data_IF_756134953748
#
_entry.id   IF_756134953748
#
_cell.length_a   1.000
_cell.length_b   1.000
_cell.length_c   1.000
_cell.angle_alpha   90.00
_cell.angle_beta   90.00
_cell.angle_gamma   90.00
#
_symmetry.space_group_name_H-M   'P 1'
#
loop_
_entity.id
_entity.type
_entity.pdbx_description
1 polymer ?
#
# COMPACT_ATOMS: atom_id res chain seq x y z
N UNK A 1 1.48 -20.18 -6.82
CA UNK A 1 1.93 -20.10 -8.61
C UNK A 1 2.57 -18.86 -8.27
N UNK A 2 2.12 -17.67 -7.76
CA UNK A 2 2.71 -16.12 -8.24
C UNK A 2 4.07 -16.26 -7.79
N UNK A 3 4.64 -16.52 -6.64
CA UNK A 3 5.88 -16.41 -5.64
C UNK A 3 7.05 -16.77 -6.40
N UNK A 4 6.97 -18.20 -7.53
CA UNK A 4 7.40 -18.65 -8.11
C UNK A 4 7.93 -18.25 -9.40
N UNK A 5 7.07 -17.38 -10.08
CA UNK A 5 6.60 -16.79 -11.08
C UNK A 5 7.50 -15.55 -10.42
N UNK A 6 7.69 -14.98 -9.43
CA UNK A 6 8.03 -13.51 -9.41
C UNK A 6 9.79 -13.87 -9.49
N UNK A 7 10.66 -14.75 -8.32
CA UNK A 7 11.65 -15.45 -8.41
C UNK A 7 12.27 -15.70 -9.52
N UNK A 8 11.36 -16.36 -10.49
CA UNK A 8 11.68 -16.67 -11.83
C UNK A 8 12.28 -15.43 -12.73
N UNK A 9 11.30 -14.54 -12.80
CA UNK A 9 11.92 -13.11 -13.67
C UNK A 9 12.94 -12.30 -13.01
N UNK A 10 13.30 -12.59 -11.58
CA UNK A 10 14.41 -11.73 -11.19
C UNK A 10 15.76 -12.90 -11.68
N UNK A 11 15.81 -14.14 -11.47
CA UNK A 11 16.32 -15.02 -12.19
C UNK A 11 16.76 -14.63 -13.33
N UNK A 12 15.98 -14.95 -14.40
CA UNK A 12 16.04 -14.11 -15.65
C UNK A 12 17.11 -12.83 -16.05
N UNK A 13 16.23 -12.02 -15.21
CA UNK A 13 17.54 -10.77 -16.02
C UNK A 13 18.45 -11.16 -15.64
N UNK A 14 19.23 -11.97 -14.80
CA UNK A 14 20.28 -11.98 -14.35
C UNK A 14 20.63 -13.07 -15.81
N UNK A 15 19.58 -14.36 -15.55
CA UNK A 15 21.00 -14.85 -16.58
C UNK A 15 20.69 -14.85 -18.06
N UNK A 16 19.43 -13.70 -18.53
CA UNK A 16 19.56 -14.06 -20.16
C UNK A 16 20.15 -12.31 -20.75
N UNK A 17 19.87 -11.31 -19.34
CA UNK A 17 20.48 -10.10 -19.60
C UNK A 17 21.59 -9.38 -18.83
N UNK A 18 22.19 -10.29 -17.91
CA UNK A 18 22.96 -9.74 -17.01
C UNK A 18 22.74 -8.08 -16.44
N UNK A 19 21.35 -8.47 -16.05
CA UNK A 19 20.29 -7.43 -15.19
C UNK A 19 20.26 -7.42 -14.13
N UNK A 20 20.11 -6.33 -13.14
CA UNK A 20 19.54 -6.25 -11.87
C UNK A 20 18.48 -5.12 -11.99
N UNK A 21 17.12 -5.85 -11.12
CA UNK A 21 16.26 -5.16 -10.97
C UNK A 21 16.35 -4.84 -9.33
N UNK A 22 16.72 -3.48 -9.57
CA UNK A 22 17.13 -2.50 -8.29
C UNK A 22 15.72 -2.09 -7.16
N UNK A 23 14.08 -2.43 -7.73
CA UNK A 23 13.18 -1.69 -6.82
C UNK A 23 12.37 -2.69 -6.94
N UNK A 24 11.30 -3.21 -5.68
CA UNK A 24 10.18 -3.91 -5.73
C UNK A 24 9.16 -3.47 -5.56
N UNK A 25 8.04 -3.07 -6.75
CA UNK A 25 6.89 -2.45 -6.09
C UNK A 25 5.67 -3.78 -5.78
N UNK A 26 5.30 -3.69 -4.73
CA UNK A 26 4.80 -4.50 -3.99
C UNK A 26 3.33 -3.69 -3.29
N UNK A 27 2.31 -4.13 -3.34
CA UNK A 27 1.11 -3.75 -3.12
C UNK A 27 0.49 -3.90 -1.54
N UNK A 28 1.46 -4.67 -0.72
CA UNK A 28 1.72 -5.00 0.77
C UNK A 28 1.55 -6.14 0.46
N UNK A 29 1.02 -7.22 0.08
CA UNK A 29 1.29 -8.55 0.18
C UNK A 29 3.11 -9.02 0.16
N UNK A 30 3.48 -9.39 0.87
CA UNK A 30 5.07 -9.25 1.00
C UNK A 30 5.70 -10.92 0.59
N UNK A 31 4.50 -11.91 0.68
CA UNK A 31 5.09 -13.58 0.53
C UNK A 31 5.80 -13.54 -1.01
N UNK A 32 5.72 -12.86 -1.96
CA UNK A 32 6.57 -12.60 -3.23
C UNK A 32 7.65 -12.17 -3.00
N UNK A 33 7.84 -10.82 -2.43
CA UNK A 33 9.08 -10.35 -1.72
C UNK A 33 10.15 -11.10 -0.67
N UNK A 34 9.64 -11.69 -0.06
CA UNK A 34 10.28 -12.55 1.04
C UNK A 34 10.77 -13.50 0.15
N UNK A 35 10.30 -14.46 -0.34
CA UNK A 35 10.68 -15.95 -1.02
C UNK A 35 11.92 -14.97 -2.31
N UNK A 36 11.54 -14.19 -2.82
CA UNK A 36 12.69 -13.88 -3.80
C UNK A 36 13.88 -13.05 -2.50
N UNK A 37 13.87 -12.47 -1.69
CA UNK A 37 15.09 -12.00 -0.58
C UNK A 37 15.19 -13.27 -0.48
N UNK A 38 14.53 -14.52 0.23
CA UNK A 38 14.96 -15.55 0.77
C UNK A 38 16.10 -16.58 -0.06
N UNK A 39 15.33 -16.22 -1.53
CA UNK A 39 16.59 -17.29 -2.61
C UNK A 39 17.35 -16.10 -3.26
N UNK A 40 17.82 -15.01 -2.37
CA UNK A 40 18.90 -13.97 -2.50
C UNK A 40 19.52 -13.76 -3.85
N UNK A 41 19.36 -13.81 -5.20
CA UNK A 41 19.22 -14.19 -6.74
C UNK A 41 20.46 -13.13 -6.88
N UNK A 42 20.92 -12.42 -6.37
CA UNK A 42 21.47 -11.21 -6.71
C UNK A 42 23.22 -11.37 -5.57
N UNK A 43 22.71 -12.47 -5.06
CA UNK A 43 23.73 -12.12 -3.98
C UNK A 43 24.16 -11.62 -2.77
N UNK A 44 24.74 -11.14 -1.32
CA UNK A 44 25.05 -10.29 -0.38
C UNK A 44 25.22 -8.86 -0.79
N UNK A 45 25.87 -8.58 -2.06
CA UNK A 45 25.95 -7.82 -2.51
C UNK A 45 25.08 -6.66 -2.85
N UNK A 46 23.79 -6.76 -3.44
CA UNK A 46 23.07 -6.27 -3.93
C UNK A 46 21.65 -6.85 -3.29
N UNK A 47 20.88 -6.36 -2.33
CA UNK A 47 19.46 -6.44 -1.75
C UNK A 47 18.73 -5.24 -2.65
N UNK A 48 17.18 -5.92 -2.91
CA UNK A 48 16.31 -5.41 -3.43
C UNK A 48 15.63 -4.26 -2.90
N UNK A 49 15.27 -3.03 -3.26
CA UNK A 49 14.29 -2.14 -2.03
C UNK A 49 13.31 -2.55 -2.36
N UNK A 50 12.79 -2.62 -1.43
CA UNK A 50 11.05 -2.76 -1.54
C UNK A 50 9.98 -1.55 -1.38
N UNK A 51 9.36 -1.03 -2.45
CA UNK A 51 8.62 -0.16 -2.84
C UNK A 51 6.75 -0.69 -2.13
N UNK A 52 5.71 0.47 -1.65
CA UNK A 52 5.00 0.19 -1.80
C UNK A 52 3.71 1.00 -2.38
N UNK A 53 2.60 0.20 -3.36
CA UNK A 53 1.96 0.93 -4.03
C UNK A 53 1.13 1.96 -3.39
N UNK A 54 1.30 3.22 -3.48
CA UNK A 54 0.19 4.41 -3.01
C UNK A 54 -1.27 3.94 -3.14
N UNK A 55 -1.10 3.84 -4.54
CA UNK A 55 -2.94 3.47 -5.35
C UNK A 55 -3.34 2.07 -3.70
N UNK A 56 -2.28 1.76 -3.74
CA UNK A 56 -3.01 0.24 -2.70
C UNK A 56 -3.07 1.08 -1.38
N UNK A 57 -1.85 1.94 -0.82
CA UNK A 57 -1.98 2.07 0.36
C UNK A 57 -3.42 3.36 0.33
N UNK A 58 -3.64 3.62 -0.63
CA UNK A 58 -5.18 5.03 -0.48
C UNK A 58 -6.64 3.87 -0.43
N UNK A 59 -6.68 2.71 -1.59
CA UNK A 59 -7.77 2.00 -1.41
C UNK A 59 -7.42 1.29 -0.08
N UNK A 60 -6.39 0.86 0.76
CA UNK A 60 -6.90 0.48 2.08
C UNK A 60 -7.34 1.14 3.27
N UNK A 61 -7.02 2.60 3.05
CA UNK A 61 -7.66 3.74 3.75
C UNK A 61 -9.32 3.79 3.51
N UNK A 62 -9.43 3.96 2.65
CA UNK A 62 -10.72 3.82 2.12
C UNK A 62 -11.98 2.61 2.55
N UNK A 63 -11.30 1.67 2.44
CA UNK A 63 -11.33 0.24 2.68
C UNK A 63 -12.00 0.31 4.35
N UNK A 64 -10.96 0.80 5.27
CA UNK A 64 -10.77 0.27 6.89
C UNK A 64 -12.22 1.37 6.85
N UNK A 65 -12.16 2.91 6.42
CA UNK A 65 -12.67 3.44 6.87
C UNK A 65 -14.31 3.28 6.72
N UNK A 66 -14.66 2.22 5.30
CA UNK A 66 -15.95 1.86 5.52
C UNK A 66 -16.12 0.56 6.13
N UNK A 67 -15.38 0.16 6.96
CA UNK A 67 -16.02 -0.90 7.73
C UNK A 67 -15.92 -0.39 9.14
N UNK A 68 -15.01 0.88 9.15
CA UNK A 68 -16.08 1.41 10.69
C UNK A 68 -16.78 2.29 10.66
N UNK A 69 -17.35 2.56 9.13
CA UNK A 69 -18.93 3.30 9.47
C UNK A 69 -19.76 2.43 9.74
N UNK A 70 -19.36 1.18 8.87
CA UNK A 70 -20.45 -0.34 9.05
C UNK A 70 -20.56 -0.57 10.48
N UNK A 71 -18.98 -1.01 11.04
CA UNK A 71 -18.94 -1.01 12.60
C UNK A 71 -19.80 -0.38 13.42
N UNK A 72 -19.85 0.86 13.12
CA UNK A 72 -20.58 1.68 14.15
C UNK A 72 -22.00 1.87 13.98
N UNK A 73 -22.57 1.81 12.75
CA UNK A 73 -23.78 1.69 12.58
C UNK A 73 -24.71 1.40 13.73
N UNK A 74 -25.94 3.02 14.06
CA UNK A 74 -26.50 2.68 14.93
C UNK A 74 -26.20 3.37 16.47
N UNK A 75 -24.16 3.19 16.51
CA UNK A 75 -23.89 3.93 17.87
C UNK A 75 -24.08 5.61 17.62
N UNK A 76 -23.99 5.85 18.86
CA UNK A 76 -24.48 7.48 18.75
C UNK A 76 -22.78 7.99 19.51
N UNK A 77 -22.08 9.05 18.89
CA UNK A 77 -20.43 9.63 19.05
C UNK A 77 -20.87 10.24 20.37
N UNK A 78 -19.79 10.82 21.20
CA UNK A 78 -20.14 11.70 22.21
C UNK A 78 -20.63 13.02 22.55
N UNK A 79 -21.09 13.51 20.43
CA UNK A 79 -21.35 14.76 20.22
C UNK A 79 -23.08 14.34 19.81
N UNK A 80 -23.62 13.60 20.68
CA UNK A 80 -24.95 12.98 20.60
C UNK A 80 -25.31 12.50 18.75
N UNK A 81 -24.36 12.40 18.07
CA UNK A 81 -24.79 12.08 16.54
C UNK A 81 -24.00 10.52 15.83
N UNK A 82 -24.78 10.05 15.31
CA UNK A 82 -24.37 8.99 14.69
C UNK A 82 -23.05 9.49 13.72
N UNK A 83 -22.10 8.32 13.49
CA UNK A 83 -20.88 8.50 12.85
C UNK A 83 -21.07 8.78 11.19
N UNK A 84 -22.21 7.94 10.61
CA UNK A 84 -22.75 8.24 9.36
C UNK A 84 -23.77 9.75 9.29
N UNK A 85 -24.07 9.50 8.00
CA UNK A 85 -24.96 10.99 7.25
C UNK A 85 -25.07 12.13 7.28
N UNK A 86 -25.62 13.26 7.34
CA UNK A 86 -25.57 14.48 6.56
C UNK A 86 -24.35 14.95 7.35
N UNK A 87 -23.44 15.79 6.58
CA UNK A 87 -22.02 16.22 7.41
C UNK A 87 -21.31 15.30 8.06
N UNK A 88 -21.52 14.15 8.08
CA UNK A 88 -20.91 13.06 8.48
C UNK A 88 -19.47 12.01 7.68
N UNK A 89 -19.18 11.21 8.04
CA UNK A 89 -18.76 10.27 7.22
C UNK A 89 -19.61 9.39 6.40
N UNK A 90 -19.52 9.83 5.53
CA UNK A 90 -20.22 9.53 3.97
C UNK A 90 -19.52 9.08 3.26
N UNK A 91 -19.48 8.39 1.86
CA UNK A 91 -19.14 7.31 0.91
C UNK A 91 -18.05 8.56 -0.02
N UNK A 92 -18.41 9.78 -0.67
CA UNK A 92 -17.79 10.58 -0.88
C UNK A 92 -17.29 11.37 -0.21
N UNK A 93 -16.89 11.70 1.22
CA UNK A 93 -16.50 12.20 2.33
C UNK A 93 -15.27 10.97 2.59
N UNK A 94 -15.27 9.85 2.63
CA UNK A 94 -13.93 8.94 2.37
C UNK A 94 -13.31 8.79 1.29
N UNK A 95 -13.66 9.09 -0.02
CA UNK A 95 -13.05 9.14 -1.07
C UNK A 95 -12.39 10.06 -1.31
N UNK A 96 -12.55 11.06 -0.98
CA UNK A 96 -11.80 12.47 -0.54
C UNK A 96 -10.97 12.36 0.53
N UNK A 97 -11.11 11.75 1.11
CA UNK A 97 -10.11 11.66 2.20
C UNK A 97 -9.04 10.61 1.84
N UNK A 98 -9.35 9.32 1.06
CA UNK A 98 -8.55 8.85 0.33
C UNK A 98 -7.88 9.17 -0.76
N UNK A 99 -8.09 10.39 -1.69
CA UNK A 99 -7.61 10.91 -2.49
C UNK A 99 -6.67 11.71 -2.08
N UNK A 100 -6.79 12.57 -1.19
CA UNK A 100 -5.81 13.87 -0.06
C UNK A 100 -4.68 12.74 0.15
N UNK A 101 -5.12 11.86 0.98
CA UNK A 101 -4.34 10.97 1.71
C UNK A 101 -2.87 11.19 0.11
N UNK A 102 -3.12 9.88 -1.02
CA UNK A 102 -2.35 9.45 -1.60
C UNK A 102 -1.85 10.71 -2.38
N UNK A 103 -2.73 12.23 -2.53
CA UNK A 103 -1.93 13.04 -2.75
C UNK A 103 -1.25 13.77 -1.83
N UNK A 104 -0.68 13.64 -0.83
CA UNK A 104 -0.21 14.06 0.50
C UNK A 104 0.89 13.23 0.18
N UNK A 105 0.76 11.99 0.39
CA UNK A 105 2.05 11.09 -0.15
C UNK A 105 3.37 11.57 -1.19
N UNK A 106 1.88 11.21 -2.47
CA UNK A 106 3.17 12.00 -3.82
C UNK A 106 3.89 13.35 -3.49
N UNK A 107 2.81 14.02 -3.31
CA UNK A 107 3.97 15.53 -3.14
C UNK A 107 4.74 15.56 -1.62
N UNK A 108 4.85 14.56 -0.65
CA UNK A 108 5.94 14.82 0.25
C UNK A 108 6.49 13.39 0.63
N UNK A 109 7.12 12.80 -0.67
CA UNK A 109 7.65 11.34 -0.80
C UNK A 109 8.47 10.90 0.62
N UNK A 110 9.35 11.98 1.06
CA UNK A 110 10.60 12.37 1.69
C UNK A 110 9.94 12.63 2.93
N UNK A 111 8.99 13.26 3.26
CA UNK A 111 8.59 13.58 4.87
C UNK A 111 7.05 13.15 5.09
N UNK A 112 6.95 12.47 6.38
CA UNK A 112 5.75 12.25 6.62
C UNK A 112 4.96 13.73 7.50
N UNK A 113 6.10 14.11 7.86
CA UNK A 113 5.83 15.12 8.80
C UNK A 113 5.00 16.55 7.72
N UNK A 114 5.71 16.64 6.28
CA UNK A 114 5.24 17.53 5.44
C UNK A 114 3.77 17.18 5.29
N UNK A 115 3.26 15.99 4.93
CA UNK A 115 2.07 15.25 4.41
C UNK A 115 0.92 16.35 5.24
N UNK A 116 0.71 17.34 5.34
CA UNK A 116 -0.22 18.37 6.07
C UNK A 116 -1.00 18.90 5.14
#
# INVERSE_FOLDING_TARGET
MEVKGECNIFKRSLTFHNARYTKYLGDGDSKAFDAMRKENIYGDDFQVEKLECIGHVMKRMGSRLRRLKEKMTGQVLSDGKRLSGKNRLIDSQIDKIQNYYGSAIRRNLNSVHAMR
#
